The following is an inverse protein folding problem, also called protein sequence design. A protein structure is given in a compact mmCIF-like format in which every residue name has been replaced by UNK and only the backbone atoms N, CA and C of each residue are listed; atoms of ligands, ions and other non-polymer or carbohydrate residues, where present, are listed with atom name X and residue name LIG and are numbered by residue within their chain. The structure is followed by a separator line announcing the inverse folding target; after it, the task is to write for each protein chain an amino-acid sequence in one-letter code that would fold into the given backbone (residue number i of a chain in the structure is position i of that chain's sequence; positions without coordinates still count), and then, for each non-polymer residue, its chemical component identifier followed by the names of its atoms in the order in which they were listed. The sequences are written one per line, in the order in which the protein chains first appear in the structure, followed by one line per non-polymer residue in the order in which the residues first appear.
data_IF_341214547771
#
_entry.id   IF_341214547771
#
_cell.length_a   1.000
_cell.length_b   1.000
_cell.length_c   1.000
_cell.angle_alpha   90.00
_cell.angle_beta   90.00
_cell.angle_gamma   90.00
#
_symmetry.space_group_name_H-M   'P 1'
#
loop_
_entity.id
_entity.type
_entity.pdbx_description
1 polymer ?
#
# COMPACT_ATOMS: atom_id res chain seq x y z
N UNK A 1 28.78 -52.13 33.41
CA UNK A 1 28.66 -51.93 32.77
C UNK A 1 27.61 -52.70 31.39
N UNK A 2 26.64 -51.78 30.34
CA UNK A 2 26.36 -52.48 29.71
C UNK A 2 24.57 -53.39 30.08
N UNK A 3 23.71 -52.50 30.54
CA UNK A 3 22.21 -52.49 30.45
C UNK A 3 21.33 -51.36 30.34
N UNK A 4 22.08 -49.92 30.23
CA UNK A 4 21.07 -49.13 29.75
C UNK A 4 21.07 -48.29 28.37
N UNK A 5 21.26 -49.07 27.44
CA UNK A 5 22.14 -48.32 26.22
C UNK A 5 21.05 -49.34 25.02
N UNK A 6 19.62 -50.06 25.16
CA UNK A 6 18.88 -50.70 24.63
C UNK A 6 17.78 -50.04 24.10
N UNK A 7 17.06 -49.34 25.13
CA UNK A 7 16.15 -48.40 25.09
C UNK A 7 15.55 -47.54 24.12
N UNK A 8 16.82 -46.58 24.19
CA UNK A 8 17.04 -45.45 22.86
C UNK A 8 17.03 -45.75 21.44
N UNK A 9 17.27 -46.36 21.24
CA UNK A 9 17.80 -47.42 19.62
C UNK A 9 16.36 -47.56 19.02
N UNK A 10 15.66 -47.36 19.54
CA UNK A 10 14.49 -48.44 19.00
C UNK A 10 13.39 -46.94 19.03
N UNK A 11 12.80 -46.19 19.68
CA UNK A 11 12.08 -45.39 19.79
C UNK A 11 12.76 -44.29 18.50
N UNK A 12 14.19 -44.01 18.24
CA UNK A 12 14.43 -43.28 16.96
C UNK A 12 14.74 -44.21 15.76
N UNK A 13 14.12 -45.34 15.99
CA UNK A 13 14.07 -46.13 14.42
C UNK A 13 12.00 -46.42 14.29
N UNK A 14 11.65 -45.93 15.04
CA UNK A 14 9.87 -46.20 14.83
C UNK A 14 9.54 -44.42 14.75
N UNK A 15 9.92 -43.44 15.30
CA UNK A 15 9.99 -42.33 15.24
C UNK A 15 10.49 -41.99 13.08
N UNK A 16 10.91 -42.38 12.80
CA UNK A 16 11.70 -42.50 11.18
C UNK A 16 11.15 -43.23 10.49
N UNK A 17 9.87 -44.25 10.78
CA UNK A 17 9.04 -44.80 9.66
C UNK A 17 7.43 -44.11 9.73
N UNK A 18 7.20 -42.96 10.57
CA UNK A 18 6.09 -42.70 10.36
C UNK A 18 6.48 -40.72 9.93
N UNK A 19 7.50 -40.70 9.39
CA UNK A 19 7.94 -39.74 8.72
C UNK A 19 8.09 -39.53 6.81
N UNK A 20 7.79 -40.97 6.28
CA UNK A 20 7.30 -41.20 5.08
C UNK A 20 5.87 -41.12 4.37
N UNK A 21 5.59 -40.12 4.79
CA UNK A 21 4.12 -39.52 4.15
C UNK A 21 3.86 -37.87 4.27
N UNK A 22 4.78 -37.18 3.88
CA UNK A 22 4.99 -35.88 3.75
C UNK A 22 4.44 -36.17 1.91
N UNK A 23 3.20 -36.45 2.11
CA UNK A 23 1.53 -35.44 1.13
C UNK A 23 1.19 -34.66 1.95
N UNK A 24 1.55 -33.06 1.02
CA UNK A 24 1.09 -31.99 1.04
C UNK A 24 -0.54 -32.08 1.37
N UNK A 25 -0.95 -31.25 2.53
CA UNK A 25 -2.35 -31.31 2.92
C UNK A 25 -2.94 -31.30 1.82
N UNK A 26 -4.19 -32.03 1.10
CA UNK A 26 -4.87 -31.60 0.27
C UNK A 26 -5.63 -30.16 0.57
N UNK A 27 -5.52 -29.02 -0.74
CA UNK A 27 -6.08 -28.01 -0.89
C UNK A 27 -7.49 -28.35 0.19
N UNK A 28 -7.41 -27.33 0.95
CA UNK A 28 -8.56 -26.97 1.90
C UNK A 28 -9.79 -27.03 0.86
N UNK A 29 -10.53 -27.72 1.43
CA UNK A 29 -12.34 -27.47 0.29
C UNK A 29 -12.55 -26.26 0.20
N UNK A 30 -12.79 -25.64 -0.68
CA UNK A 30 -13.19 -24.84 -1.07
C UNK A 30 -14.54 -23.83 -0.34
N UNK A 31 -14.50 -22.91 0.24
CA UNK A 31 -15.67 -22.66 1.25
C UNK A 31 -16.20 -21.89 -0.52
N UNK A 32 -17.74 -21.88 -0.83
CA UNK A 32 -17.96 -21.92 -2.35
C UNK A 32 -17.89 -19.93 -2.35
N UNK A 33 -17.53 -19.32 -3.35
CA UNK A 33 -16.79 -18.13 -4.42
C UNK A 33 -18.52 -18.07 -4.62
N UNK A 34 -19.33 -16.74 -3.94
CA UNK A 34 -20.66 -16.54 -4.13
C UNK A 34 -20.46 -15.63 -5.80
N UNK A 35 -20.72 -15.81 -6.71
CA UNK A 35 -21.12 -15.60 -8.16
C UNK A 35 -20.50 -14.39 -8.68
N UNK A 36 -19.69 -13.99 -10.06
CA UNK A 36 -20.51 -14.62 -11.04
C UNK A 36 -19.96 -13.57 -12.33
N UNK A 37 -19.89 -14.61 -13.36
CA UNK A 37 -19.70 -14.09 -14.72
C UNK A 37 -19.06 -12.78 -15.16
N UNK A 38 -17.36 -12.95 -15.64
CA UNK A 38 -16.58 -12.38 -16.41
C UNK A 38 -17.53 -11.16 -17.34
N UNK A 39 -17.32 -10.43 -17.66
CA UNK A 39 -17.99 -9.63 -18.70
C UNK A 39 -16.96 -9.79 -19.92
N UNK A 40 -17.72 -10.13 -21.37
CA UNK A 40 -17.00 -10.49 -22.41
C UNK A 40 -16.09 -9.45 -22.85
N UNK A 41 -14.60 -9.87 -22.62
CA UNK A 41 -13.77 -9.57 -23.50
C UNK A 41 -13.74 -8.44 -24.00
N UNK A 42 -12.86 -7.35 -23.01
CA UNK A 42 -12.61 -5.97 -24.10
C UNK A 42 -11.69 -6.45 -24.44
N UNK A 43 -11.29 -6.25 -25.91
CA UNK A 43 -10.70 -6.08 -26.88
C UNK A 43 -9.80 -5.02 -26.61
N UNK A 44 -8.42 -5.01 -25.47
CA UNK A 44 -7.81 -4.08 -25.31
C UNK A 44 -6.69 -4.17 -26.43
N UNK A 45 -6.73 -3.36 -28.16
CA UNK A 45 -5.83 -3.35 -28.66
C UNK A 45 -5.00 -2.70 -28.62
N UNK A 46 -3.72 -3.30 -27.50
CA UNK A 46 -2.55 -2.61 -27.73
C UNK A 46 -1.47 -3.58 -28.42
N UNK A 47 -1.42 -2.98 -29.23
CA UNK A 47 0.07 -3.16 -30.32
C UNK A 47 1.20 -2.75 -29.29
N UNK A 48 2.40 -4.11 -29.14
CA UNK A 48 3.19 -3.44 -28.11
C UNK A 48 4.43 -2.41 -29.20
N UNK A 49 4.99 -1.18 -28.53
CA UNK A 49 6.11 -0.56 -28.97
C UNK A 49 6.71 -0.44 -27.62
N UNK A 50 8.19 -1.26 -27.54
CA UNK A 50 9.06 -0.90 -26.85
C UNK A 50 9.60 0.50 -27.14
N UNK A 51 9.76 1.78 -26.53
CA UNK A 51 10.24 3.05 -26.54
C UNK A 51 11.01 3.87 -25.15
N UNK A 52 11.91 3.72 -25.52
CA UNK A 52 12.99 4.69 -24.29
C UNK A 52 12.35 6.02 -24.38
N UNK A 53 12.30 7.12 -23.22
CA UNK A 53 11.75 8.23 -23.17
C UNK A 53 10.79 8.98 -22.39
N UNK A 54 11.04 8.16 -21.08
CA UNK A 54 9.51 9.00 -20.34
C UNK A 54 9.43 10.26 -20.62
N UNK A 55 8.92 11.13 -21.29
CA UNK A 55 8.54 12.74 -21.19
C UNK A 55 7.89 12.60 -20.74
N UNK A 56 7.25 13.34 -19.53
CA UNK A 56 6.84 14.13 -18.16
C UNK A 56 6.24 15.21 -18.53
N UNK A 57 4.70 14.93 -19.55
CA UNK A 57 4.00 16.33 -19.25
C UNK A 57 3.31 16.22 -18.14
N UNK A 58 2.81 17.68 -17.30
CA UNK A 58 2.76 18.35 -16.06
C UNK A 58 2.83 17.58 -14.65
N UNK A 59 4.03 16.76 -14.94
CA UNK A 59 4.41 15.80 -13.30
C UNK A 59 5.58 16.83 -13.08
N UNK A 60 6.03 17.91 -13.67
CA UNK A 60 7.19 18.80 -13.44
C UNK A 60 6.84 19.92 -11.95
N UNK A 61 5.21 20.07 -12.14
CA UNK A 61 5.44 20.90 -10.58
C UNK A 61 5.38 20.28 -9.74
N UNK A 62 5.20 18.75 -9.59
CA UNK A 62 4.58 18.34 -8.42
C UNK A 62 5.66 16.99 -7.68
N UNK A 63 6.95 17.11 -8.43
CA UNK A 63 8.04 15.96 -7.84
C UNK A 63 9.22 16.56 -8.18
N UNK A 64 9.94 16.74 -7.69
CA UNK A 64 11.36 16.66 -7.21
C UNK A 64 11.80 16.58 -5.65
N UNK A 65 12.27 15.27 -5.78
CA UNK A 65 12.88 15.33 -4.21
C UNK A 65 14.19 16.10 -4.64
N UNK A 66 14.74 16.44 -3.32
CA UNK A 66 16.32 17.28 -3.14
C UNK A 66 16.19 18.56 -3.22
N UNK A 67 17.36 19.20 -2.84
CA UNK A 67 17.14 20.75 -3.07
C UNK A 67 17.92 21.32 -3.74
N UNK A 68 16.75 22.37 -4.97
CA UNK A 68 17.96 22.89 -6.09
C UNK A 68 17.34 23.98 -5.74
N UNK A 69 18.48 25.37 -5.79
CA UNK A 69 17.62 26.56 -5.85
C UNK A 69 16.72 27.66 -6.77
N UNK A 70 16.46 26.78 -7.69
CA UNK A 70 15.73 26.77 -8.66
C UNK A 70 14.05 26.38 -8.22
N UNK A 71 13.91 25.39 -7.81
CA UNK A 71 12.67 24.76 -7.04
C UNK A 71 11.97 26.01 -5.67
N UNK A 72 12.47 26.53 -5.21
CA UNK A 72 13.10 27.71 -4.27
C UNK A 72 11.86 29.50 -5.15
N UNK A 73 11.93 28.66 -6.37
CA UNK A 73 11.86 30.33 -7.39
C UNK A 73 10.21 29.38 -8.25
N UNK A 74 9.79 28.46 -7.50
CA UNK A 74 8.58 27.97 -8.58
C UNK A 74 7.57 27.31 -7.31
N UNK A 75 8.16 27.14 -6.05
CA UNK A 75 7.41 26.96 -4.88
C UNK A 75 6.45 28.58 -4.61
N UNK A 76 7.08 29.44 -4.82
CA UNK A 76 6.77 30.51 -4.13
C UNK A 76 5.14 31.24 -5.59
N UNK A 77 4.66 30.17 -6.50
CA UNK A 77 3.86 30.16 -7.57
C UNK A 77 2.77 29.08 -7.14
N UNK A 78 2.99 27.97 -6.29
CA UNK A 78 2.47 26.75 -5.83
C UNK A 78 1.85 26.66 -3.97
N UNK A 79 2.25 28.25 -3.25
CA UNK A 79 1.47 28.58 -2.06
C UNK A 79 -0.15 28.23 -2.59
N UNK A 80 -1.05 27.03 -1.52
CA UNK A 80 -2.22 27.03 -1.16
C UNK A 80 -3.04 27.55 0.04
N UNK A 81 -3.89 28.27 -0.66
CA UNK A 81 -4.77 28.72 0.66
C UNK A 81 -5.61 27.88 1.55
N UNK A 82 -5.61 27.38 2.90
CA UNK A 82 -6.33 26.52 3.13
C UNK A 82 -6.95 27.35 4.62
N UNK A 83 -7.96 25.90 5.23
CA UNK A 83 -8.84 26.66 6.50
C UNK A 83 -8.60 25.32 6.98
N UNK A 84 -8.09 26.13 8.50
CA UNK A 84 -7.84 24.91 9.82
C UNK A 84 -8.92 25.48 10.54
N UNK A 85 -9.98 24.29 10.48
CA UNK A 85 -11.07 23.91 11.08
C UNK A 85 -10.86 23.79 12.74
N UNK A 86 -10.00 22.72 13.41
CA UNK A 86 -9.93 23.27 15.00
C UNK A 86 -8.21 23.62 15.28
N UNK A 87 -7.44 23.75 16.46
CA UNK A 87 -6.68 23.76 16.96
C UNK A 87 -5.49 22.43 16.44
N UNK A 88 -4.40 23.14 15.44
CA UNK A 88 -3.53 22.30 14.75
C UNK A 88 -2.27 22.19 15.33
N UNK A 89 -1.60 21.33 15.71
CA UNK A 89 -0.39 21.14 16.08
C UNK A 89 0.27 21.61 14.80
N UNK A 90 1.44 22.29 15.30
CA UNK A 90 2.95 22.67 13.85
C UNK A 90 3.70 21.91 14.39
N UNK A 91 4.33 21.29 13.48
CA UNK A 91 5.68 20.15 13.79
C UNK A 91 6.54 21.14 13.02
N UNK A 92 8.02 20.49 13.26
CA UNK A 92 9.35 21.06 13.13
C UNK A 92 9.84 20.20 12.08
N UNK A 93 9.79 19.18 11.76
CA UNK A 93 9.89 18.46 10.95
C UNK A 93 8.59 17.64 10.23
N UNK A 94 8.51 16.76 8.83
CA UNK A 94 7.09 16.49 8.41
C UNK A 94 7.56 14.85 8.68
N UNK A 95 7.49 14.93 10.30
CA UNK A 95 7.10 13.59 11.40
C UNK A 95 5.88 13.40 12.47
N UNK A 96 5.45 12.93 12.89
CA UNK A 96 4.43 12.54 13.68
C UNK A 96 4.79 13.18 15.14
N UNK A 97 6.01 12.20 15.30
CA UNK A 97 6.81 12.50 16.98
C UNK A 97 7.19 13.63 16.82
N UNK A 98 7.56 14.92 15.50
CA UNK A 98 8.22 15.50 15.67
C UNK A 98 6.92 17.34 16.30
N UNK A 99 6.48 17.04 16.98
CA UNK A 99 6.05 18.26 17.29
C UNK A 99 5.98 19.33 18.51
N UNK A 100 6.05 20.73 17.71
CA UNK A 100 6.44 22.02 18.02
C UNK A 100 5.38 21.98 19.28
N UNK A 101 5.84 23.14 20.44
CA UNK A 101 5.24 24.13 21.24
C UNK A 101 4.02 24.98 20.72
N UNK A 102 4.10 25.09 19.38
CA UNK A 102 3.34 25.68 18.16
C UNK A 102 2.48 25.11 18.27
N UNK A 103 1.00 25.54 17.63
CA UNK A 103 -0.66 25.57 17.00
C UNK A 103 -0.79 26.57 16.68
N UNK A 104 -1.43 26.26 15.36
CA UNK A 104 -1.94 26.98 14.62
C UNK A 104 -3.44 27.13 14.98
N UNK A 105 -4.81 28.33 15.54
CA UNK A 105 -5.63 28.43 16.34
C UNK A 105 -6.53 27.95 14.97
N UNK A 106 -7.72 27.52 15.24
CA UNK A 106 -9.12 27.07 14.65
C UNK A 106 -9.53 27.78 14.15
N UNK A 107 -10.81 27.81 13.22
CA UNK A 107 -11.04 29.08 12.03
C UNK A 107 -9.73 30.47 11.74
N UNK A 108 -8.58 29.60 11.15
CA UNK A 108 -7.53 30.44 10.23
C UNK A 108 -7.28 29.96 9.03
N UNK A 109 -7.38 31.13 8.32
CA UNK A 109 -7.20 30.65 6.63
C UNK A 109 -5.52 30.96 6.79
N UNK A 110 -4.82 30.42 6.23
CA UNK A 110 -3.44 30.21 6.15
C UNK A 110 -2.36 29.98 4.93
N UNK A 111 -1.59 30.28 4.66
CA UNK A 111 -1.07 29.53 2.71
C UNK A 111 0.06 28.51 3.39
N UNK A 112 0.23 27.78 2.71
CA UNK A 112 0.69 26.27 2.86
C UNK A 112 1.49 25.89 1.34
N UNK A 113 2.83 25.77 1.99
CA UNK A 113 2.80 24.82 0.42
C UNK A 113 3.25 23.31 0.88
N UNK A 114 3.11 22.53 -0.90
CA UNK A 114 3.68 20.66 -0.51
C UNK A 114 4.79 20.63 -0.06
N UNK A 115 5.28 19.87 0.88
CA UNK A 115 6.62 19.47 0.79
C UNK A 115 7.26 18.29 1.27
N UNK A 116 6.09 16.97 1.85
CA UNK A 116 6.53 15.69 2.58
C UNK A 116 5.49 14.87 2.55
N UNK A 117 5.11 14.76 1.25
CA UNK A 117 4.34 13.44 0.65
C UNK A 117 2.74 14.47 0.61
N UNK A 118 2.16 13.28 0.93
CA UNK A 118 0.35 13.61 0.72
C UNK A 118 -0.20 14.16 1.74
N UNK A 119 0.80 13.86 2.85
CA UNK A 119 0.66 14.36 4.68
C UNK A 119 1.12 15.48 5.29
N UNK A 120 1.89 16.49 4.70
CA UNK A 120 3.10 17.35 5.14
C UNK A 120 3.21 18.30 4.28
N UNK A 121 2.71 20.05 4.95
CA UNK A 121 2.49 20.83 4.02
C UNK A 121 3.37 21.53 5.05
N UNK A 122 4.15 22.65 4.52
CA UNK A 122 4.96 23.73 5.35
C UNK A 122 4.32 24.88 5.28
N UNK A 123 4.48 25.63 6.18
CA UNK A 123 3.85 27.35 6.49
C UNK A 123 5.07 27.51 6.95
N UNK A 124 5.20 29.15 7.67
CA UNK A 124 5.81 30.43 8.32
C UNK A 124 6.24 29.55 9.62
N UNK A 125 5.26 28.97 10.31
CA UNK A 125 6.02 28.02 11.55
C UNK A 125 6.67 26.86 11.52
N UNK A 126 6.65 25.93 10.52
CA UNK A 126 6.99 24.85 10.79
C UNK A 126 6.23 24.08 9.41
N UNK A 127 5.49 22.67 10.01
CA UNK A 127 4.92 21.48 9.09
C UNK A 127 3.55 21.42 9.90
N UNK A 128 2.60 21.26 8.65
CA UNK A 128 1.14 21.11 9.16
C UNK A 128 0.51 19.50 8.52
N UNK A 129 0.11 18.91 9.32
CA UNK A 129 -0.46 17.73 8.94
C UNK A 129 -2.03 18.15 7.85
N UNK A 130 -1.77 17.29 6.51
CA UNK A 130 -2.50 17.31 5.99
C UNK A 130 -3.71 16.98 6.16
N UNK A 131 -4.56 16.24 7.13
CA UNK A 131 -5.87 16.11 7.58
C UNK A 131 -6.25 16.93 7.97
N UNK A 132 -5.75 17.79 8.59
CA UNK A 132 -6.44 18.97 9.94
C UNK A 132 -6.36 20.19 8.53
N UNK A 133 -5.66 20.25 7.51
CA UNK A 133 -6.03 21.28 6.39
C UNK A 133 -7.12 21.18 5.13
N UNK A 134 -7.83 22.29 5.03
CA UNK A 134 -9.12 21.90 4.56
C UNK A 134 -8.56 22.85 2.77
N UNK A 135 -8.72 22.59 1.36
CA UNK A 135 -8.37 23.49 0.70
C UNK A 135 -9.13 25.24 0.95
N UNK A 136 -9.37 26.05 0.62
CA UNK A 136 -10.02 27.64 0.67
C UNK A 136 -9.76 28.34 -0.26
N UNK A 137 -11.04 28.45 -1.15
CA UNK A 137 -11.25 29.53 -2.04
C UNK A 137 -12.13 30.66 -2.02
N UNK A 138 -11.54 31.58 -2.49
CA UNK A 138 -12.09 33.11 -1.97
C UNK A 138 -13.33 32.79 -0.78
N UNK A 139 -12.53 32.41 0.49
CA UNK A 139 -12.57 32.54 1.59
C UNK A 139 -13.45 31.61 2.03
N UNK A 140 -13.75 30.46 1.24
CA UNK A 140 -14.64 29.58 1.90
C UNK A 140 -14.19 27.88 2.34
N UNK A 141 -13.99 27.08 2.75
CA UNK A 141 -13.32 25.96 3.19
C UNK A 141 -14.12 25.23 2.20
N UNK A 142 -13.60 24.38 1.79
CA UNK A 142 -14.03 23.07 1.31
C UNK A 142 -13.85 21.70 2.09
N UNK A 143 -14.45 20.51 1.53
CA UNK A 143 -15.63 19.59 2.22
C UNK A 143 -14.46 18.57 2.35
N UNK A 144 -13.33 18.26 2.11
CA UNK A 144 -12.33 17.56 2.51
C UNK A 144 -10.93 18.01 2.77
N UNK A 145 -9.98 17.34 3.20
CA UNK A 145 -9.20 17.32 3.37
C UNK A 145 -7.68 17.71 2.39
N UNK A 146 -6.21 18.26 2.03
CA UNK A 146 -5.64 18.61 1.34
C UNK A 146 -4.43 16.62 1.51
N UNK A 147 -5.44 16.19 2.10
CA UNK A 147 -4.54 14.52 2.20
C UNK A 147 -5.62 13.79 1.65
N UNK A 148 -7.01 13.96 2.09
CA UNK A 148 -7.88 13.36 1.22
C UNK A 148 -8.13 13.42 -0.75
N UNK A 149 -7.53 14.83 -0.82
CA UNK A 149 -7.71 15.54 -1.96
C UNK A 149 -6.66 14.76 -2.81
N UNK A 150 -5.01 14.81 -2.28
CA UNK A 150 -4.37 14.20 -2.96
C UNK A 150 -3.71 12.90 -2.89
N UNK A 151 -4.51 12.06 -2.15
CA UNK A 151 -4.97 10.81 -2.02
C UNK A 151 -6.02 9.88 -3.42
N UNK A 152 -6.79 11.50 -3.35
CA UNK A 152 -8.01 10.65 -5.01
C UNK A 152 -7.38 10.59 -6.31
N UNK A 153 -6.48 11.75 -6.42
CA UNK A 153 -5.59 12.11 -7.51
C UNK A 153 -4.69 10.79 -7.86
N UNK A 154 -3.82 10.53 -6.76
CA UNK A 154 -3.18 9.81 -6.90
C UNK A 154 -3.69 8.22 -7.17
N UNK A 155 -4.63 7.95 -6.24
CA UNK A 155 -5.53 6.66 -6.63
C UNK A 155 -5.95 7.00 -8.38
N UNK A 156 -6.75 7.81 -8.65
CA UNK A 156 -7.16 8.04 -10.07
C UNK A 156 -6.06 7.48 -11.08
N UNK A 157 -5.16 8.30 -10.62
CA UNK A 157 -3.51 7.45 -11.95
C UNK A 157 -3.01 6.24 -11.60
N UNK A 158 -3.67 5.91 -10.85
CA UNK A 158 -3.15 4.73 -10.62
C UNK A 158 -3.96 3.94 -11.53
N UNK A 159 -5.31 3.78 -10.87
CA UNK A 159 -6.30 2.94 -12.22
C UNK A 159 -6.33 3.24 -13.15
N UNK A 160 -5.66 4.60 -13.67
CA UNK A 160 -5.68 4.63 -15.26
C UNK A 160 -4.43 3.88 -15.60
N UNK A 161 -3.35 3.53 -14.86
CA UNK A 161 -1.95 3.21 -15.50
C UNK A 161 -2.12 1.34 -15.19
N UNK A 162 -2.58 0.87 -14.06
CA UNK A 162 -3.16 -0.32 -13.84
C UNK A 162 -4.89 -0.58 -13.76
N UNK A 163 -5.20 -0.87 -15.06
CA UNK A 163 -7.20 -0.90 -15.05
C UNK A 163 -7.69 -1.87 -14.57
N UNK A 164 -8.75 -1.59 -14.39
CA UNK A 164 -9.77 -2.69 -13.72
C UNK A 164 -9.99 -3.63 -14.88
N UNK A 165 -9.72 -5.12 -14.25
CA UNK A 165 -9.72 -6.54 -14.99
C UNK A 165 -8.85 -6.48 -15.42
N UNK A 166 -7.86 -5.76 -16.08
CA UNK A 166 -6.47 -6.25 -16.55
C UNK A 166 -5.49 -7.17 -15.64
N UNK A 167 -4.14 -7.32 -15.91
CA UNK A 167 -3.80 -8.19 -15.24
C UNK A 167 -2.10 -8.03 -14.82
N UNK A 168 -1.50 -7.72 -13.48
CA UNK A 168 -0.78 -7.39 -12.94
C UNK A 168 0.15 -8.33 -13.29
N UNK A 169 0.94 -8.63 -14.56
CA UNK A 169 1.41 -9.47 -15.07
C UNK A 169 2.41 -9.51 -16.28
N UNK A 170 3.79 -9.61 -17.04
CA UNK A 170 4.33 -9.55 -18.34
C UNK A 170 4.40 -11.03 -18.75
N UNK A 171 3.07 -11.76 -19.26
CA UNK A 171 2.50 -12.75 -19.72
C UNK A 171 2.68 -12.61 -21.34
N UNK A 172 4.18 -13.58 -21.85
CA UNK A 172 4.30 -13.73 -23.10
C UNK A 172 6.10 -12.76 -23.64
N UNK A 173 6.25 -12.44 -21.83
CA UNK A 173 7.54 -12.14 -21.98
C UNK A 173 8.38 -13.02 -21.20
N UNK A 174 9.58 -13.45 -21.31
CA UNK A 174 10.36 -14.49 -20.32
C UNK A 174 11.36 -13.03 -19.70
N UNK A 175 11.41 -13.01 -18.62
CA UNK A 175 12.15 -11.91 -18.01
C UNK A 175 13.30 -12.87 -16.81
N UNK A 176 14.35 -12.32 -16.58
CA UNK A 176 15.07 -13.28 -15.40
C UNK A 176 14.45 -12.95 -13.74
N UNK A 177 14.13 -13.42 -13.01
CA UNK A 177 13.77 -13.53 -11.55
C UNK A 177 14.12 -12.49 -10.95
N UNK A 178 13.85 -11.60 -10.04
CA UNK A 178 13.93 -10.24 -9.43
C UNK A 178 14.10 -8.93 -10.39
N UNK A 179 13.45 -9.55 -11.54
CA UNK A 179 13.17 -8.10 -11.97
C UNK A 179 12.12 -7.57 -12.19
N UNK A 180 12.09 -6.55 -11.55
CA UNK A 180 11.01 -5.54 -11.45
C UNK A 180 9.87 -4.54 -12.62
N UNK A 181 9.24 -5.18 -12.94
CA UNK A 181 8.12 -4.67 -14.16
C UNK A 181 6.84 -3.92 -13.44
N UNK A 182 6.82 -3.17 -12.59
CA UNK A 182 5.93 -2.40 -11.37
C UNK A 182 4.42 -2.10 -12.49
N UNK A 183 4.80 -1.71 -13.56
CA UNK A 183 3.69 -1.18 -14.79
C UNK A 183 3.57 -1.96 -15.94
N UNK A 184 4.01 -2.99 -15.78
CA UNK A 184 3.68 -4.07 -17.23
C UNK A 184 1.99 -4.53 -16.69
N UNK A 185 1.43 -4.48 -17.53
CA UNK A 185 0.14 -4.77 -17.70
C UNK A 185 -0.07 -5.42 -18.67
N UNK A 186 -0.67 -6.28 -19.03
CA UNK A 186 -1.27 -7.60 -19.79
C UNK A 186 -2.70 -7.87 -19.70
N UNK A 187 -3.49 -7.86 -21.19
CA UNK A 187 -4.69 -8.44 -21.28
C UNK A 187 -4.74 -9.96 -20.88
N UNK A 188 -3.67 -10.84 -20.82
CA UNK A 188 -3.87 -12.11 -20.94
C UNK A 188 -3.09 -12.56 -19.25
N UNK A 189 -4.48 -13.61 -18.59
CA UNK A 189 -3.78 -14.17 -17.54
C UNK A 189 -2.56 -14.72 -17.39
N UNK A 190 -1.94 -14.67 -16.62
CA UNK A 190 -0.39 -15.46 -16.33
C UNK A 190 -0.94 -16.83 -15.66
N UNK A 191 -2.06 -17.52 -15.16
CA UNK A 191 -2.87 -19.11 -15.26
C UNK A 191 -1.65 -19.50 -14.12
N UNK A 192 -1.47 -19.09 -13.21
CA UNK A 192 -0.75 -19.85 -12.28
C UNK A 192 -0.72 -21.12 -12.15
N UNK A 193 -1.87 -22.39 -12.27
CA UNK A 193 -2.22 -23.56 -12.45
C UNK A 193 -0.86 -23.89 -13.63
N UNK A 194 -0.53 -23.12 -14.46
CA UNK A 194 0.21 -23.97 -15.76
C UNK A 194 1.65 -23.33 -15.89
N UNK A 195 1.93 -22.51 -15.63
CA UNK A 195 2.98 -20.94 -15.38
C UNK A 195 3.55 -20.85 -13.97
N UNK A 196 2.62 -21.16 -12.51
CA UNK A 196 3.28 -20.49 -11.68
C UNK A 196 3.32 -19.49 -11.33
N UNK A 197 4.49 -19.04 -11.06
CA UNK A 197 4.74 -17.75 -10.88
C UNK A 197 5.58 -16.58 -12.31
N UNK A 198 6.02 -17.35 -12.87
CA UNK A 198 6.68 -16.90 -14.22
C UNK A 198 6.80 -16.00 -14.77
N UNK A 199 5.76 -15.61 -14.99
CA UNK A 199 5.10 -14.15 -15.55
C UNK A 199 4.24 -13.33 -14.46
N UNK A 200 4.43 -13.64 -13.20
CA UNK A 200 4.08 -12.45 -12.57
C UNK A 200 4.84 -11.46 -12.21
N UNK A 201 4.11 -10.02 -12.46
CA UNK A 201 5.04 -9.23 -11.44
C UNK A 201 5.78 -9.26 -10.15
N UNK A 202 6.74 -8.84 -9.97
CA UNK A 202 7.60 -8.14 -8.92
C UNK A 202 7.83 -7.18 -8.32
N UNK A 203 7.53 -6.46 -7.31
CA UNK A 203 7.79 -5.11 -6.73
C UNK A 203 8.30 -5.41 -5.73
N UNK A 204 9.45 -5.29 -5.11
CA UNK A 204 10.00 -5.31 -3.12
C UNK A 204 9.59 -4.27 -2.46
N UNK A 205 9.53 -3.18 -3.05
CA UNK A 205 9.26 -1.65 -2.64
C UNK A 205 9.67 -1.26 -1.52
N UNK A 206 9.15 -0.59 -0.60
CA UNK A 206 9.82 -0.38 0.57
C UNK A 206 9.48 -1.42 2.06
N UNK A 207 8.80 -2.07 1.30
CA UNK A 207 8.10 -3.77 2.52
C UNK A 207 9.08 -4.76 2.24
N UNK A 208 9.29 -5.06 1.46
CA UNK A 208 10.65 -6.29 1.33
C UNK A 208 10.99 -6.41 2.53
N UNK A 209 11.97 -5.59 3.39
CA UNK A 209 12.38 -5.58 4.55
C UNK A 209 11.50 -6.37 5.79
N UNK A 210 10.27 -5.90 5.43
CA UNK A 210 8.86 -5.99 6.36
C UNK A 210 8.61 -7.40 6.18
N UNK A 211 8.66 -8.14 5.49
CA UNK A 211 8.57 -9.89 5.17
C UNK A 211 9.06 -10.60 4.51
N UNK A 212 10.65 -10.41 5.83
CA UNK A 212 12.18 -11.28 5.38
C UNK A 212 11.79 -12.78 4.90
N UNK A 213 10.76 -13.49 5.26
CA UNK A 213 10.19 -14.56 5.02
C UNK A 213 10.35 -14.53 3.16
N UNK A 214 10.22 -13.56 2.58
CA UNK A 214 9.89 -13.67 1.32
C UNK A 214 11.36 -13.30 0.27
N UNK A 215 11.80 -13.46 -0.66
CA UNK A 215 13.13 -13.16 -1.55
C UNK A 215 12.79 -11.80 -2.03
N UNK A 216 11.70 -12.39 -2.76
CA UNK A 216 10.56 -11.11 -3.83
C UNK A 216 9.19 -10.98 -2.87
N UNK A 217 9.27 -9.04 -3.41
CA UNK A 217 7.41 -9.69 -3.31
C UNK A 217 6.63 -9.62 -4.46
N UNK A 218 5.54 -10.44 -4.96
CA UNK A 218 4.87 -11.03 -5.73
C UNK A 218 3.68 -10.78 -5.57
N UNK A 219 2.58 -10.98 -6.85
CA UNK A 219 1.22 -10.64 -6.66
C UNK A 219 0.68 -9.58 -6.10
N UNK A 220 -0.55 -10.09 -5.34
CA UNK A 220 -1.15 -9.64 -4.21
C UNK A 220 -0.08 -8.48 -3.06
N UNK A 221 0.75 -8.83 -2.77
CA UNK A 221 1.53 -8.45 -1.77
C UNK A 221 2.66 -7.32 -2.38
N UNK A 222 3.20 -7.67 -3.68
CA UNK A 222 3.98 -6.56 -4.21
C UNK A 222 3.24 -5.99 -5.05
N UNK A 223 1.82 -5.92 -5.46
CA UNK A 223 0.95 -5.00 -5.80
C UNK A 223 0.87 -4.18 -5.15
N UNK A 224 0.09 -4.56 -3.67
CA UNK A 224 -0.17 -3.99 -2.82
C UNK A 224 0.88 -2.69 -2.08
N UNK A 225 1.99 -3.19 -2.39
CA UNK A 225 3.30 -2.60 -1.62
C UNK A 225 3.65 -1.88 -3.10
N UNK A 226 3.84 -1.57 -3.97
CA UNK A 226 3.57 -0.92 -5.03
C UNK A 226 2.08 0.42 -4.97
N UNK A 227 1.24 -0.08 -4.93
CA UNK A 227 0.58 1.19 -4.47
C UNK A 227 0.80 2.14 -2.95
N UNK A 228 0.71 1.84 -2.12
CA UNK A 228 1.26 2.13 -0.99
C UNK A 228 2.54 3.37 -1.36
N UNK A 229 3.56 2.71 -2.10
CA UNK A 229 4.66 3.45 -2.27
C UNK A 229 4.80 4.83 -3.62
N UNK A 230 3.20 4.46 -3.97
CA UNK A 230 2.94 5.25 -5.20
C UNK A 230 1.84 6.35 -4.74
N UNK A 231 1.12 5.59 -3.88
CA UNK A 231 0.30 6.82 -3.13
C UNK A 231 1.35 7.63 -2.06
N UNK A 232 2.15 7.59 -1.09
CA UNK A 232 2.66 8.09 0.03
C UNK A 232 4.32 8.39 -0.41
N UNK A 233 4.54 7.67 -1.65
CA UNK A 233 6.22 7.96 -1.93
C UNK A 233 6.94 6.86 -0.81
N UNK A 234 8.14 6.02 -1.92
CA UNK A 234 8.61 4.59 -1.37
C UNK A 234 9.48 5.18 0.07
N UNK A 235 9.87 5.95 0.35
CA UNK A 235 10.92 6.76 0.80
C UNK A 235 9.81 7.11 2.42
N UNK A 236 8.24 7.20 2.38
CA UNK A 236 8.01 7.69 3.44
C UNK A 236 7.80 7.01 4.63
N UNK A 237 7.98 6.71 5.83
CA UNK A 237 7.98 5.89 6.92
C UNK A 237 6.59 5.16 6.85
N UNK A 238 6.41 4.08 7.31
CA UNK A 238 5.06 2.69 7.48
C UNK A 238 5.51 3.16 9.08
N UNK A 239 3.76 2.22 9.27
CA UNK A 239 3.50 2.37 10.92
C UNK A 239 2.45 1.18 11.02
N UNK A 240 2.70 0.24 11.92
CA UNK A 240 1.67 -0.61 12.24
C UNK A 240 0.36 0.02 12.95
N UNK A 241 -0.89 -0.12 12.33
CA UNK A 241 -2.07 0.20 13.00
C UNK A 241 -2.71 -0.74 13.77
N UNK A 242 -2.77 0.07 15.26
CA UNK A 242 -3.39 -1.23 16.36
C UNK A 242 -4.54 -1.87 16.05
N UNK A 243 -4.61 -2.71 16.30
CA UNK A 243 -6.06 -4.07 16.09
C UNK A 243 -7.16 -3.10 16.61
N UNK A 244 -8.15 -3.00 15.89
CA UNK A 244 -9.61 -2.24 16.10
C UNK A 244 -9.42 -0.77 15.73
N UNK A 245 -8.05 0.02 14.98
CA UNK A 245 -8.60 0.94 14.66
C UNK A 245 -8.59 1.01 13.33
N UNK A 246 -9.39 2.13 12.89
CA UNK A 246 -10.14 2.75 11.70
C UNK A 246 -8.87 2.25 10.55
N UNK A 247 -9.50 1.71 9.81
CA UNK A 247 -8.28 2.04 8.46
C UNK A 247 -8.25 2.61 7.84
N UNK A 248 -7.97 3.32 6.77
CA UNK A 248 -8.13 5.03 5.73
C UNK A 248 -7.35 4.60 4.44
N UNK A 249 -7.61 5.33 3.56
CA UNK A 249 -7.31 5.19 1.98
C UNK A 249 -5.91 5.02 2.36
N UNK A 250 -5.15 3.94 1.79
CA UNK A 250 -4.18 3.95 1.15
C UNK A 250 -3.39 3.02 2.65
N UNK A 251 -4.14 2.28 3.70
CA UNK A 251 -3.27 1.23 4.24
C UNK A 251 -3.70 0.01 3.65
N UNK A 252 -2.23 -0.71 3.93
CA UNK A 252 -2.02 -1.89 3.40
C UNK A 252 -2.47 -2.81 4.22
N UNK A 253 -3.58 -4.37 4.27
CA UNK A 253 -3.66 -4.90 4.80
C UNK A 253 -3.56 -6.08 4.48
N UNK A 254 -2.69 -7.07 5.40
CA UNK A 254 -2.27 -8.57 5.11
C UNK A 254 -2.82 -9.45 5.82
N UNK A 255 -3.57 -10.16 5.09
CA UNK A 255 -4.51 -11.67 5.31
C UNK A 255 -3.61 -12.64 6.01
N UNK A 256 -3.68 -13.30 7.00
CA UNK A 256 -2.50 -13.91 7.46
C UNK A 256 -2.95 -15.67 7.19
N UNK A 257 -3.92 -15.59 7.33
CA UNK A 257 -4.59 -17.85 6.88
C UNK A 257 -4.88 -17.57 5.30
N UNK A 258 -5.58 -16.22 4.87
CA UNK A 258 -5.72 -16.41 3.21
C UNK A 258 -4.86 -15.38 2.89
N UNK A 259 -3.39 -15.43 3.23
CA UNK A 259 -1.84 -14.73 2.45
C UNK A 259 -2.34 -13.88 1.64
N UNK A 260 -2.70 -12.96 1.70
CA UNK A 260 -3.68 -12.16 0.54
C UNK A 260 -3.18 -10.51 1.19
N UNK A 261 -2.91 -9.76 -0.31
CA UNK A 261 -2.77 -8.54 0.56
C UNK A 261 -3.80 -7.27 -0.42
N UNK A 262 -4.08 -6.39 0.22
CA UNK A 262 -5.05 -5.61 -0.42
C UNK A 262 -4.81 -4.02 0.45
N UNK A 263 -4.85 -3.25 -0.82
CA UNK A 263 -4.87 -1.74 -0.27
C UNK A 263 -6.22 -1.02 -0.08
N UNK A 264 -6.72 -0.01 0.97
CA UNK A 264 -7.75 -0.12 0.85
C UNK A 264 -7.97 1.70 0.29
N UNK A 265 -8.88 0.79 -0.55
CA UNK A 265 -9.55 2.30 -1.71
C UNK A 265 -9.94 3.78 -0.97
N UNK A 266 -11.20 3.08 -0.53
CA UNK A 266 -12.18 3.86 0.62
C UNK A 266 -12.33 3.21 1.26
N UNK A 267 -12.81 4.02 2.64
CA UNK A 267 -13.11 3.82 4.58
C UNK A 267 -14.29 4.53 4.58
N UNK A 268 -15.46 4.04 4.17
CA UNK A 268 -16.74 5.37 4.95
C UNK A 268 -17.27 4.66 6.32
N UNK A 269 -18.47 5.45 6.68
CA UNK A 269 -18.86 4.43 7.37
C UNK A 269 -19.83 3.61 7.24
N UNK A 270 -19.78 2.97 5.72
CA UNK A 270 -20.65 2.21 5.32
C UNK A 270 -20.29 0.56 5.42
N UNK A 271 -19.02 1.07 4.88
CA UNK A 271 -17.52 -0.22 4.60
C UNK A 271 -16.49 0.56 3.92
N UNK A 272 -15.75 -0.87 2.96
CA UNK A 272 -14.17 -0.14 3.25
C UNK A 272 -14.95 -0.75 1.32
N UNK A 273 -13.96 0.18 0.39
CA UNK A 273 -13.38 -0.60 -0.89
C UNK A 273 -12.07 -0.65 -0.80
N UNK A 274 -11.99 -1.72 -1.73
CA UNK A 274 -10.50 -2.04 -1.58
C UNK A 274 -9.98 -2.18 -2.95
N UNK A 275 -8.19 -2.08 -3.24
CA UNK A 275 -7.49 -2.46 -4.93
C UNK A 275 -6.88 -3.39 -4.09
N UNK A 276 -6.68 -4.40 -5.47
CA UNK A 276 -5.47 -5.41 -5.02
C UNK A 276 -5.71 -5.79 -6.77
N UNK A 277 -4.32 -7.25 -6.44
CA UNK A 277 -4.22 -7.85 -7.25
C UNK A 277 -4.25 -9.29 -7.51
N UNK A 278 -4.38 -10.31 -7.72
CA UNK A 278 -4.89 -11.76 -7.98
C UNK A 278 -5.97 -12.38 -6.87
N UNK A 279 -7.21 -11.46 -6.75
CA UNK A 279 -8.12 -11.67 -6.08
C UNK A 279 -8.97 -13.29 -5.83
N UNK A 280 -8.30 -13.91 -6.80
CA UNK A 280 -8.80 -15.36 -7.71
C UNK A 280 -7.80 -16.11 -7.34
N UNK A 281 -6.67 -16.00 -6.77
CA UNK A 281 -5.25 -16.06 -6.90
C UNK A 281 -5.02 -17.25 -7.96
N UNK A 282 -5.39 -16.96 -9.26
CA UNK A 282 -5.15 -18.33 -10.01
C UNK A 282 -4.43 -17.22 -11.76
N UNK A 283 -4.49 -15.37 -11.21
CA UNK A 283 -4.36 -14.69 -13.05
C UNK A 283 -3.62 -13.32 -12.50
N UNK A 284 -3.23 -13.05 -11.14
CA UNK A 284 -3.01 -11.89 -11.16
C UNK A 284 -4.17 -10.68 -11.36
N UNK A 285 -5.19 -10.74 -11.63
CA UNK A 285 -6.26 -9.92 -12.46
C UNK A 285 -6.29 -8.88 -11.58
N UNK A 286 -6.62 -7.45 -11.81
CA UNK A 286 -6.78 -6.14 -10.70
C UNK A 286 -7.74 -6.02 -10.68
N UNK A 287 -8.56 -5.53 -9.91
CA UNK A 287 -9.70 -5.18 -8.97
C UNK A 287 -9.34 -3.71 -7.96
N UNK A 288 -10.71 -3.40 -8.72
CA UNK A 288 -10.52 -1.52 -7.67
C UNK A 288 -12.02 -1.45 -6.78
N UNK A 289 -12.31 -2.03 -7.29
CA UNK A 289 -13.49 -1.84 -6.75
C UNK A 289 -14.68 -3.10 -6.16
N UNK A 290 -14.32 -3.95 -5.51
CA UNK A 290 -14.34 -4.96 -4.59
C UNK A 290 -14.66 -3.86 -3.17
N UNK A 291 -16.06 -4.21 -3.00
CA UNK A 291 -16.95 -3.57 -1.85
C UNK A 291 -17.30 -4.57 -0.72
N UNK A 292 -16.95 -4.16 0.72
CA UNK A 292 -17.22 -4.64 1.59
C UNK A 292 -18.30 -3.66 2.64
N UNK A 293 -19.51 -3.89 3.30
CA UNK A 293 -19.71 -3.43 4.24
C UNK A 293 -19.06 -3.50 5.51
N UNK A 294 -19.17 -3.18 6.38
CA UNK A 294 -18.44 -3.44 7.56
C UNK A 294 -18.59 -5.04 8.45
N UNK A 295 -19.88 -5.05 8.39
CA UNK A 295 -20.50 -6.65 8.95
C UNK A 295 -19.65 -7.66 7.68
N UNK A 296 -19.91 -7.12 6.43
CA UNK A 296 -19.09 -8.47 5.71
C UNK A 296 -17.42 -8.74 5.69
N UNK A 297 -17.19 -7.16 6.00
CA UNK A 297 -15.59 -7.33 6.31
C UNK A 297 -15.40 -8.15 7.81
N UNK A 298 -15.79 -7.89 8.51
CA UNK A 298 -15.24 -8.33 10.29
C UNK A 298 -15.92 -10.25 10.17
N UNK A 299 -16.70 -10.09 9.44
CA UNK A 299 -17.62 -11.59 9.28
C UNK A 299 -16.20 -12.53 8.03
N UNK A 300 -16.12 -11.78 7.30
CA UNK A 300 -15.07 -12.71 6.25
C UNK A 300 -13.40 -12.91 6.57
N UNK A 301 -13.26 -11.27 6.25
CA UNK A 301 -11.36 -10.74 6.42
C UNK A 301 -11.31 -10.19 7.63
N UNK A 302 -11.94 -9.90 8.48
CA UNK A 302 -11.44 -8.61 9.75
C UNK A 302 -10.48 -9.76 10.59
N UNK A 303 -11.16 -10.66 10.76
CA UNK A 303 -10.52 -11.66 11.88
C UNK A 303 -8.97 -12.22 11.35
N UNK A 304 -8.87 -12.05 10.48
CA UNK A 304 -7.39 -12.79 9.59
C UNK A 304 -6.78 -11.76 9.08
N UNK A 305 -6.76 -10.09 9.45
CA UNK A 305 -5.82 -9.10 9.46
C UNK A 305 -4.60 -9.43 10.49
N UNK A 306 -3.69 -9.88 10.05
CA UNK A 306 -2.29 -9.95 10.17
C UNK A 306 -1.75 -9.30 10.46
N UNK A 307 -1.69 -8.06 9.64
CA UNK A 307 -1.17 -6.42 9.89
C UNK A 307 -1.98 -5.73 8.89
N UNK A 308 -2.41 -4.52 9.53
CA UNK A 308 -2.56 -3.14 9.27
C UNK A 308 -1.56 -2.53 9.28
N UNK A 309 -0.63 -1.98 7.80
CA UNK A 309 0.04 -1.23 7.41
C UNK A 309 0.18 0.45 7.00
N UNK A 310 0.25 1.16 7.90
CA UNK A 310 -0.20 2.62 7.46
C UNK A 310 0.95 3.45 7.22
N UNK A 311 0.62 4.16 6.14
CA UNK A 311 1.69 5.66 6.20
C UNK A 311 1.11 6.84 7.03
N UNK A 312 0.34 6.92 7.75
CA UNK A 312 -0.17 7.79 8.59
C UNK A 312 0.82 7.68 9.89
N UNK A 313 1.21 8.94 10.43
CA UNK A 313 2.14 8.77 11.55
C UNK A 313 0.96 8.98 12.71
N UNK A 314 0.36 9.68 12.78
CA UNK A 314 -1.40 9.77 13.75
C UNK A 314 -2.28 8.76 13.18
N UNK A 315 -2.92 8.30 14.50
CA UNK A 315 -4.21 7.55 14.33
C UNK A 315 -5.14 8.02 15.31
N UNK A 316 -6.61 7.98 15.16
CA UNK A 316 -7.30 8.56 16.00
C UNK A 316 -7.58 7.43 16.95
N UNK A 317 -7.44 7.54 18.03
CA UNK A 317 -7.83 7.15 19.08
C UNK A 317 -9.17 7.52 20.00
N UNK A 318 -9.44 6.73 21.04
CA UNK A 318 -10.73 7.39 22.05
C UNK A 318 -10.44 9.00 22.81
N UNK A 319 -9.35 8.57 22.86
CA UNK A 319 -9.16 10.26 23.47
C UNK A 319 -8.49 11.64 22.32
N UNK A 320 -7.98 10.97 20.84
CA UNK A 320 -8.01 11.61 20.42
C UNK A 320 -6.83 11.40 19.67
N UNK A 321 -5.97 12.10 18.84
CA UNK A 321 -4.68 11.97 18.21
C UNK A 321 -3.50 11.13 18.77
N UNK A 322 -3.52 10.44 18.17
CA UNK A 322 -1.67 9.40 18.89
C UNK A 322 -0.68 9.20 17.84
N UNK A 323 0.48 9.03 18.27
CA UNK A 323 1.27 9.43 17.37
C UNK A 323 1.74 7.60 17.41
N UNK A 324 2.01 6.86 16.27
CA UNK A 324 2.62 5.45 15.70
C UNK A 324 4.02 5.92 15.96
N UNK A 325 4.72 4.86 16.56
CA UNK A 325 6.26 4.90 16.31
C UNK A 325 6.48 4.28 14.72
N UNK A 326 7.37 4.52 14.10
CA UNK A 326 7.72 4.24 13.08
C UNK A 326 8.48 2.85 13.00
N UNK A 327 8.19 1.66 12.37
CA UNK A 327 9.22 0.55 11.70
C UNK A 327 10.16 1.26 11.03
N UNK A 328 11.23 0.13 11.56
CA UNK A 328 12.09 0.34 11.04
C UNK A 328 11.99 -0.15 9.39
N UNK A 329 12.77 0.89 8.99
CA UNK A 329 12.73 1.19 7.54
C UNK A 329 13.90 0.15 6.87
N UNK A 330 14.43 -0.67 6.10
CA UNK A 330 15.53 -1.34 5.84
C UNK A 330 16.40 -0.23 5.21
N UNK A 331 17.59 -0.26 5.78
CA UNK A 331 18.83 0.75 5.48
C UNK A 331 19.29 0.37 4.06
N UNK A 332 19.04 0.96 3.18
CA UNK A 332 19.37 0.70 1.69
C UNK A 332 21.46 0.90 1.39
N UNK A 333 21.51 1.02 2.70
CA UNK A 333 23.58 0.94 2.78
C UNK A 333 23.97 -0.81 3.03
N UNK A 334 23.56 -1.08 2.28
CA UNK A 334 24.36 -2.55 1.89
C UNK A 334 24.66 -3.17 0.90
N UNK A 335 24.77 -2.34 -0.33
CA UNK A 335 25.58 -2.67 -1.53
C UNK A 335 26.84 -2.35 -1.28
N UNK A 336 28.18 -2.87 -1.41
CA UNK A 336 29.16 -2.68 -1.13
C UNK A 336 29.99 -3.52 -2.44
#
# INVERSE_FOLDING_TARGET
MKKKACLLGVLLAVLSMALEGCGFPPPLDFIPFPWGEAPAEAEADLLGDSLPGAEWGIFQVLYQPGPSVQAEKEAAQSALTVYVPARTPVFTTPDGEALSHETVAGGTFLRVEPGGGPLWFACEQGWLYGEDLYPAESGKPGEISLTSLMLEERFALLEEKLPQDAYWNHMGQELPEGVETPFSVTGEPCVHSLHWQDYCNQYNGSLLAFFPEYTHLCQCLGFACLLSDRLFGKESPYYLLPFGARVRPGDHLRLGEYEHSVIVREATDEGLRLAEANPEYEDCRISWDRFFTWEEWESLYGWDVEYAITRYPLYQGENGWTALPPLPVADSAAEG
#
